data_IF_420534703266
#
_entry.id   IF_420534703266
#
_cell.length_a   1.000
_cell.length_b   1.000
_cell.length_c   1.000
_cell.angle_alpha   90.00
_cell.angle_beta   90.00
_cell.angle_gamma   90.00
#
_symmetry.space_group_name_H-M   'P 1'
#
loop_
_entity.id
_entity.type
_entity.pdbx_description
1 polymer ?
#
# COMPACT_ATOMS: atom_id res chain seq x y z
N UNK A 1 84.06 55.69 -14.85
CA UNK A 1 82.23 55.92 -14.29
C UNK A 1 81.18 55.45 -15.38
N UNK A 2 80.81 54.66 -15.20
CA UNK A 2 79.76 53.86 -15.43
C UNK A 2 79.73 52.21 -15.66
N UNK A 3 79.41 52.23 -14.29
CA UNK A 3 79.10 50.70 -13.59
C UNK A 3 77.51 50.55 -13.17
N UNK A 4 77.18 51.39 -13.90
CA UNK A 4 75.67 51.56 -13.50
C UNK A 4 74.89 51.43 -13.93
N UNK A 5 74.76 50.79 -15.13
CA UNK A 5 73.80 50.55 -16.32
C UNK A 5 73.93 48.76 -16.78
N UNK A 6 74.83 48.25 -16.70
CA UNK A 6 74.69 46.36 -16.55
C UNK A 6 73.87 45.71 -15.13
N UNK A 7 74.07 46.77 -13.60
CA UNK A 7 73.26 46.25 -12.82
C UNK A 7 71.79 45.68 -12.78
N UNK A 8 71.21 46.69 -13.72
CA UNK A 8 69.97 47.28 -14.00
C UNK A 8 68.85 46.25 -14.66
N UNK A 9 69.92 45.16 -15.72
CA UNK A 9 69.69 44.77 -16.58
C UNK A 9 69.18 42.89 -15.96
N UNK A 10 70.01 42.28 -15.01
CA UNK A 10 70.06 41.55 -14.47
C UNK A 10 68.93 41.54 -12.96
N UNK A 11 68.41 42.22 -12.62
CA UNK A 11 66.77 42.31 -11.84
C UNK A 11 65.76 42.46 -12.23
N UNK A 12 65.63 42.60 -14.12
CA UNK A 12 64.85 41.89 -14.73
C UNK A 12 64.74 40.33 -15.25
N UNK A 13 65.72 39.74 -15.46
CA UNK A 13 65.49 38.38 -16.47
C UNK A 13 64.78 37.53 -14.74
N UNK A 14 65.32 37.58 -13.44
CA UNK A 14 65.13 36.70 -12.23
C UNK A 14 63.36 36.72 -11.84
N UNK A 15 62.43 37.35 -12.88
CA UNK A 15 61.05 37.89 -12.59
C UNK A 15 60.16 36.63 -13.28
N UNK A 16 60.54 36.07 -14.00
CA UNK A 16 59.92 34.72 -15.08
C UNK A 16 60.07 33.52 -15.21
N UNK A 17 61.01 33.24 -14.11
CA UNK A 17 61.01 31.80 -13.64
C UNK A 17 59.80 31.20 -12.71
N UNK A 18 58.56 31.19 -12.54
CA UNK A 18 58.00 30.57 -12.00
C UNK A 18 56.97 29.69 -12.55
N UNK A 19 57.34 28.47 -11.95
CA UNK A 19 56.98 27.31 -13.02
C UNK A 19 55.39 27.58 -12.70
N UNK A 20 54.36 26.99 -14.04
CA UNK A 20 53.05 27.26 -14.20
C UNK A 20 52.17 26.43 -13.08
N UNK A 21 51.86 26.71 -11.45
CA UNK A 21 51.58 26.13 -10.71
C UNK A 21 50.37 25.82 -11.00
N UNK A 22 49.88 24.45 -11.77
CA UNK A 22 48.33 23.79 -11.81
C UNK A 22 47.10 24.55 -11.33
N UNK A 23 46.49 24.90 -12.03
CA UNK A 23 45.26 25.66 -11.86
C UNK A 23 44.63 24.07 -11.37
N UNK A 24 44.67 23.87 -10.52
CA UNK A 24 43.40 22.47 -9.43
C UNK A 24 42.50 23.25 -9.72
N UNK A 25 42.20 22.89 -10.60
CA UNK A 25 40.61 23.08 -11.89
C UNK A 25 39.61 22.28 -10.04
N UNK A 26 39.48 23.27 -9.81
CA UNK A 26 38.36 23.27 -8.62
C UNK A 26 36.44 23.08 -9.41
N UNK A 27 36.59 22.23 -10.36
CA UNK A 27 35.34 22.30 -11.09
C UNK A 27 34.79 20.84 -10.43
N UNK A 28 34.01 20.48 -9.42
CA UNK A 28 33.64 19.50 -9.01
C UNK A 28 32.97 19.77 -7.79
N UNK A 29 33.07 20.93 -6.96
CA UNK A 29 32.05 21.50 -5.49
C UNK A 29 30.62 21.54 -5.88
N UNK A 30 30.57 22.43 -7.07
CA UNK A 30 29.57 22.37 -7.73
C UNK A 30 28.51 21.54 -7.78
N UNK A 31 29.22 20.13 -8.67
CA UNK A 31 28.33 18.83 -8.95
C UNK A 31 28.34 17.95 -7.88
N UNK A 32 28.66 17.73 -7.04
CA UNK A 32 28.50 17.16 -5.89
C UNK A 32 27.49 17.92 -5.18
N UNK A 33 27.28 19.20 -4.99
CA UNK A 33 26.12 19.18 -4.03
C UNK A 33 24.60 19.52 -4.83
N UNK A 34 25.05 19.67 -6.28
CA UNK A 34 23.77 19.72 -6.90
C UNK A 34 23.08 18.18 -6.81
N UNK A 35 24.01 17.10 -6.91
CA UNK A 35 23.84 15.89 -6.85
C UNK A 35 23.20 15.37 -5.64
N UNK A 36 23.84 16.16 -4.76
CA UNK A 36 23.32 15.81 -3.09
C UNK A 36 22.01 16.68 -3.02
N UNK A 37 21.71 17.76 -3.58
CA UNK A 37 20.09 18.40 -3.35
C UNK A 37 19.22 17.68 -4.31
N UNK A 38 19.78 17.33 -5.14
CA UNK A 38 18.61 16.25 -5.79
C UNK A 38 18.20 15.36 -5.36
N UNK A 39 19.23 14.13 -5.14
CA UNK A 39 19.18 12.82 -3.62
C UNK A 39 18.24 13.52 -3.04
N UNK A 40 18.50 14.36 -2.08
CA UNK A 40 17.76 14.99 -0.88
C UNK A 40 15.63 15.56 -1.44
N UNK A 41 15.69 16.29 -2.53
CA UNK A 41 14.76 16.28 -3.12
C UNK A 41 14.02 15.31 -3.36
N UNK A 42 14.76 14.31 -4.06
CA UNK A 42 14.06 12.80 -4.42
C UNK A 42 13.80 12.21 -3.36
N UNK A 43 14.36 11.97 -2.07
CA UNK A 43 14.20 11.44 -0.87
C UNK A 43 12.85 11.89 0.04
N UNK A 44 12.67 13.42 -0.20
CA UNK A 44 11.42 14.17 0.23
C UNK A 44 9.92 13.92 -0.42
N UNK A 45 10.73 14.00 -1.51
CA UNK A 45 9.30 13.84 -2.67
C UNK A 45 8.95 12.42 -2.22
N UNK A 46 9.49 11.42 -2.69
CA UNK A 46 9.23 9.96 -2.23
C UNK A 46 8.84 9.60 -1.17
N UNK A 47 9.24 10.48 0.14
CA UNK A 47 8.74 10.03 1.70
C UNK A 47 7.71 10.34 1.91
N UNK A 48 7.10 11.80 0.91
CA UNK A 48 5.87 12.40 0.72
C UNK A 48 4.96 11.66 0.27
N UNK A 49 5.13 11.36 -1.58
CA UNK A 49 4.43 10.50 -1.88
C UNK A 49 4.05 9.19 -1.15
N UNK A 50 4.87 8.57 -0.49
CA UNK A 50 4.54 7.21 0.56
C UNK A 50 3.75 7.88 1.55
N UNK A 51 3.52 8.81 2.27
CA UNK A 51 3.17 9.58 3.32
C UNK A 51 1.51 9.75 2.53
N UNK A 52 1.91 10.13 1.41
CA UNK A 52 -0.10 10.76 0.73
C UNK A 52 -0.55 9.26 0.32
N UNK A 53 0.35 8.32 -0.08
CA UNK A 53 -0.58 7.32 -0.90
C UNK A 53 -0.42 5.98 0.67
N UNK A 54 0.07 5.92 1.40
CA UNK A 54 0.14 5.29 2.60
C UNK A 54 -1.44 5.05 3.27
N UNK A 55 -1.74 5.80 3.13
CA UNK A 55 -2.99 6.09 4.06
C UNK A 55 -4.46 5.39 2.92
N UNK A 56 -4.05 5.71 1.43
CA UNK A 56 -4.70 5.27 0.25
C UNK A 56 -4.46 3.10 0.27
N UNK A 57 -3.59 2.77 0.46
CA UNK A 57 -2.87 1.79 0.76
C UNK A 57 -3.14 0.48 1.95
N UNK A 58 -3.33 1.22 2.92
CA UNK A 58 -4.17 0.74 4.25
C UNK A 58 -5.46 1.12 4.23
N UNK A 59 -6.14 1.49 3.14
CA UNK A 59 -7.70 1.67 2.81
C UNK A 59 -8.32 0.74 2.39
N UNK A 60 -7.99 -0.62 2.27
CA UNK A 60 -8.42 -2.06 1.45
C UNK A 60 -9.55 -2.01 2.59
N UNK A 61 -9.75 -1.83 3.55
CA UNK A 61 -10.88 -2.33 5.02
C UNK A 61 -11.14 -1.29 5.83
N UNK A 62 -11.55 0.07 4.87
CA UNK A 62 -12.56 1.03 5.67
C UNK A 62 -13.87 1.09 4.29
N UNK A 63 -14.35 -0.41 3.98
CA UNK A 63 -16.27 -0.12 3.95
C UNK A 63 -16.24 0.51 5.14
N UNK A 64 -17.23 1.60 4.98
CA UNK A 64 -18.15 2.03 5.95
C UNK A 64 -19.47 0.90 5.38
N UNK A 65 -18.97 0.10 6.25
CA UNK A 65 -20.05 -0.59 6.39
C UNK A 65 -21.15 -0.79 7.68
N UNK A 66 -22.40 -0.83 7.65
CA UNK A 66 -22.99 -0.22 8.68
C UNK A 66 -22.70 -1.89 9.45
N UNK A 67 -22.70 -2.15 10.95
CA UNK A 67 -22.06 -2.47 11.64
C UNK A 67 -23.56 -3.79 11.60
N UNK A 68 -23.90 -4.00 10.59
CA UNK A 68 -25.80 -5.04 10.75
C UNK A 68 -26.08 -4.94 9.51
N UNK A 69 -26.42 -6.12 9.44
CA UNK A 69 -26.85 -6.99 8.17
C UNK A 69 -28.44 -6.72 8.03
N UNK A 70 -29.11 -6.20 8.34
CA UNK A 70 -30.30 -5.41 8.78
C UNK A 70 -31.27 -6.52 9.55
N UNK A 71 -32.68 -6.58 9.01
CA UNK A 71 -33.49 -7.59 9.68
C UNK A 71 -34.55 -8.25 8.37
N UNK A 72 -33.77 -8.44 7.42
CA UNK A 72 -33.72 -9.73 6.23
C UNK A 72 -32.61 -9.82 5.54
N UNK A 73 -32.99 -10.99 5.00
CA UNK A 73 -32.03 -11.30 3.72
C UNK A 73 -32.01 -10.42 2.94
N UNK A 74 -32.93 -9.57 2.33
CA UNK A 74 -32.79 -8.75 1.46
C UNK A 74 -32.61 -7.32 1.77
N UNK A 75 -32.26 -7.11 2.81
CA UNK A 75 -31.63 -6.32 3.54
C UNK A 75 -30.28 -6.07 3.58
N UNK A 76 -29.87 -7.69 4.40
CA UNK A 76 -28.60 -8.56 4.26
C UNK A 76 -28.08 -7.65 3.12
N UNK A 77 -28.63 -8.82 1.65
CA UNK A 77 -27.79 -8.62 0.90
C UNK A 77 -27.67 -7.13 -0.27
N UNK A 78 -28.26 -6.03 0.09
CA UNK A 78 -28.78 -4.85 0.10
C UNK A 78 -27.08 -4.11 0.40
N UNK A 79 -26.80 -4.46 1.73
CA UNK A 79 -25.62 -4.15 2.87
C UNK A 79 -24.72 -4.71 2.30
N UNK A 80 -24.65 -5.51 1.48
CA UNK A 80 -22.86 -6.23 1.02
C UNK A 80 -23.07 -7.64 2.19
N UNK A 81 -23.98 -7.97 3.06
CA UNK A 81 -23.33 -8.92 3.94
C UNK A 81 -24.02 -10.42 3.01
N UNK A 82 -22.80 -11.30 3.41
CA UNK A 82 -22.99 -12.59 3.09
C UNK A 82 -24.05 -13.33 4.38
N UNK A 83 -24.25 -14.63 3.78
CA UNK A 83 -24.86 -15.74 4.83
C UNK A 83 -23.41 -16.79 5.16
N UNK A 84 -23.26 -16.92 6.75
CA UNK A 84 -21.87 -17.91 7.10
C UNK A 84 -23.22 -19.27 7.17
N UNK A 85 -22.61 -19.99 6.64
CA UNK A 85 -23.76 -21.69 6.94
C UNK A 85 -23.22 -22.01 8.31
N UNK A 86 -22.17 -22.07 8.52
CA UNK A 86 -21.53 -22.33 10.06
C UNK A 86 -22.24 -21.77 11.28
N UNK A 87 -22.21 -20.31 11.15
CA UNK A 87 -23.28 -19.87 12.22
C UNK A 87 -24.27 -19.54 11.89
N UNK A 88 -25.07 -19.90 10.85
CA UNK A 88 -26.66 -19.41 10.34
C UNK A 88 -26.91 -18.14 10.30
N UNK A 89 -26.15 -17.47 10.20
CA UNK A 89 -25.87 -15.70 10.46
C UNK A 89 -25.90 -14.95 9.23
N UNK A 90 -26.73 -13.86 8.60
CA UNK A 90 -26.27 -12.54 7.93
C UNK A 90 -25.17 -11.85 8.67
N UNK A 91 -23.34 -12.00 7.96
CA UNK A 91 -22.59 -11.22 8.21
C UNK A 91 -21.76 -10.45 7.42
N UNK A 92 -20.94 -9.23 7.58
CA UNK A 92 -20.35 -8.33 6.82
C UNK A 92 -19.14 -9.25 5.69
N UNK A 93 -19.29 -8.54 4.50
CA UNK A 93 -18.15 -9.89 3.89
C UNK A 93 -16.73 -10.00 4.39
N UNK A 94 -16.61 -8.66 4.74
CA UNK A 94 -15.16 -8.57 5.63
C UNK A 94 -15.00 -9.46 6.57
N UNK A 95 -15.74 -9.83 7.26
CA UNK A 95 -15.78 -11.07 8.83
C UNK A 95 -16.11 -12.71 8.12
N UNK A 96 -16.58 -12.96 6.89
CA UNK A 96 -16.76 -14.15 6.26
C UNK A 96 -15.26 -14.81 6.05
N UNK A 97 -14.85 -16.11 5.94
CA UNK A 97 -14.23 -16.93 5.59
C UNK A 97 -14.38 -17.45 3.98
N UNK A 98 -14.62 -17.54 3.21
CA UNK A 98 -14.74 -17.62 1.88
C UNK A 98 -14.32 -18.95 1.40
N UNK A 99 -13.49 -19.71 2.07
CA UNK A 99 -12.43 -20.43 1.52
C UNK A 99 -13.14 -21.64 2.36
N UNK A 100 -13.64 -21.62 3.95
CA UNK A 100 -14.43 -22.64 4.57
C UNK A 100 -15.13 -22.12 4.69
N UNK A 101 -16.09 -21.47 4.04
CA UNK A 101 -17.92 -21.42 3.90
C UNK A 101 -18.02 -22.28 2.79
N UNK A 102 -16.86 -22.15 1.89
CA UNK A 102 -17.09 -22.74 0.14
C UNK A 102 -17.11 -24.04 0.41
N UNK A 103 -16.21 -24.90 1.46
CA UNK A 103 -15.86 -26.26 1.75
C UNK A 103 -17.10 -26.50 2.89
N UNK A 104 -17.17 -25.87 3.20
CA UNK A 104 -18.67 -26.80 4.08
C UNK A 104 -19.91 -26.50 3.43
N UNK A 105 -19.88 -25.66 2.37
CA UNK A 105 -21.10 -25.29 1.62
C UNK A 105 -21.09 -26.48 0.47
N UNK A 106 -19.95 -26.89 -0.07
CA UNK A 106 -19.70 -28.34 -0.83
C UNK A 106 -20.27 -29.52 0.11
N UNK A 107 -19.85 -29.61 1.40
CA UNK A 107 -20.23 -30.47 2.16
C UNK A 107 -21.72 -30.69 2.33
N UNK A 108 -22.24 -29.60 2.87
CA UNK A 108 -23.50 -29.83 3.19
C UNK A 108 -24.47 -29.60 1.99
N UNK A 109 -24.52 -29.37 0.72
CA UNK A 109 -25.20 -29.23 -0.54
C UNK A 109 -24.94 -30.36 -0.97
N UNK A 110 -24.22 -32.07 -0.48
CA UNK A 110 -23.70 -33.19 -0.88
C UNK A 110 -24.85 -33.81 -1.28
N UNK A 111 -24.93 -34.48 -2.47
CA UNK A 111 -26.43 -34.99 -2.67
C UNK A 111 -26.84 -36.36 -1.58
N UNK A 112 -25.56 -37.25 -1.05
CA UNK A 112 -25.79 -38.03 -0.28
C UNK A 112 -26.13 -38.08 1.27
N UNK A 113 -26.25 -36.31 1.49
CA UNK A 113 -26.91 -36.15 2.53
C UNK A 113 -28.88 -36.73 2.87
N UNK A 114 -28.65 -37.62 3.55
CA UNK A 114 -30.06 -37.87 4.11
C UNK A 114 -30.85 -36.63 4.22
N UNK A 115 -30.76 -35.67 4.91
CA UNK A 115 -31.54 -34.80 5.60
C UNK A 115 -30.93 -33.22 4.58
N UNK A 116 -30.50 -33.12 3.34
CA UNK A 116 -30.45 -32.13 2.83
C UNK A 116 -29.28 -30.67 3.37
N UNK A 117 -29.49 -29.90 3.22
CA UNK A 117 -28.56 -28.68 3.51
C UNK A 117 -29.21 -28.37 4.62
N UNK A 118 -30.60 -27.72 4.33
CA UNK A 118 -31.58 -27.33 5.62
C UNK A 118 -32.32 -28.12 6.33
N UNK A 119 -32.02 -28.97 7.41
CA UNK A 119 -32.51 -29.78 8.39
C UNK A 119 -33.25 -29.06 9.55
N UNK A 120 -33.83 -27.60 8.90
CA UNK A 120 -34.18 -26.79 10.02
C UNK A 120 -35.91 -26.34 9.29
N UNK A 121 -36.68 -26.29 10.67
CA UNK A 121 -38.48 -26.31 10.55
C UNK A 121 -38.27 -24.97 10.65
N UNK A 122 -39.77 -23.92 10.26
CA UNK A 122 -40.04 -22.64 10.40
C UNK A 122 -41.41 -23.23 11.65
N UNK A 123 -41.58 -25.01 11.65
CA UNK A 123 -42.93 -24.78 12.76
C UNK A 123 -42.16 -25.64 13.94
N UNK A 124 -43.18 -25.98 15.11
CA UNK A 124 -42.99 -26.93 16.15
C UNK A 124 -43.42 -28.11 15.73
N UNK A 125 -44.36 -28.38 14.56
CA UNK A 125 -44.14 -29.77 13.75
C UNK A 125 -43.62 -30.47 12.96
N UNK A 126 -42.45 -29.53 12.44
CA UNK A 126 -41.96 -29.92 11.38
C UNK A 126 -42.16 -30.01 10.07
N UNK A 127 -43.34 -28.97 9.35
CA UNK A 127 -44.22 -29.43 8.06
C UNK A 127 -43.62 -28.39 7.23
N UNK A 128 -43.00 -27.31 7.75
CA UNK A 128 -42.40 -26.21 6.64
C UNK A 128 -41.17 -26.25 6.88
N UNK A 129 -40.63 -26.67 6.36
CA UNK A 129 -39.19 -26.81 5.47
C UNK A 129 -38.06 -25.51 5.42
N UNK A 130 -37.15 -25.17 5.75
CA UNK A 130 -36.06 -24.01 5.14
C UNK A 130 -35.73 -24.63 4.14
N UNK A 131 -36.16 -24.08 3.11
CA UNK A 131 -35.55 -24.41 1.46
C UNK A 131 -34.15 -23.76 1.53
N UNK A 132 -33.98 -22.11 1.99
CA UNK A 132 -32.63 -21.52 1.59
C UNK A 132 -32.26 -20.81 2.63
N UNK A 133 -31.07 -20.06 2.24
CA UNK A 133 -30.59 -19.12 3.22
C UNK A 133 -31.61 -17.91 3.33
N UNK A 134 -32.22 -17.38 2.37
CA UNK A 134 -32.81 -16.25 2.06
C UNK A 134 -34.16 -16.61 3.40
N UNK A 135 -34.19 -17.67 3.61
CA UNK A 135 -35.61 -18.05 5.06
C UNK A 135 -34.85 -17.82 6.17
N UNK A 136 -33.90 -17.54 6.72
CA UNK A 136 -32.95 -17.71 7.77
C UNK A 136 -32.70 -16.24 8.24
N UNK A 137 -33.51 -15.65 7.87
CA UNK A 137 -33.33 -14.03 8.55
C UNK A 137 -34.55 -13.40 9.28
#
# INVERSE_FOLDING_TARGET
MSVSHYARLESLDEQDNLPPRDTLQKTTPCRLVLLGILVGISCTISGYTVYLCVPWFTEEQRHPHQLHCGNSSTEAESFGCVFDLLTNNWMPDYCSDPITDNEYREWVLAPDRQLGPWAFFLDSKAQHRVESENELS
#
